data_IF_322710254431
#
_entry.id   IF_322710254431
#
_cell.length_a   1.000
_cell.length_b   1.000
_cell.length_c   1.000
_cell.angle_alpha   90.00
_cell.angle_beta   90.00
_cell.angle_gamma   90.00
#
_symmetry.space_group_name_H-M   'P 1'
#
loop_
_entity.id
_entity.type
_entity.pdbx_description
1 polymer ?
#
# COMPACT_ATOMS: atom_id res chain seq x y z
N UNK A 1 -26.64 -18.87 -4.23
CA UNK A 1 -27.19 -20.41 -3.67
C UNK A 1 -28.54 -20.43 -2.99
N UNK A 2 -29.76 -21.00 -3.56
CA UNK A 2 -30.56 -21.40 -2.87
C UNK A 2 -30.54 -22.73 -2.12
N UNK A 3 -30.93 -22.57 -0.85
CA UNK A 3 -31.51 -23.78 -0.14
C UNK A 3 -32.85 -23.72 0.05
N UNK A 4 -33.53 -24.66 -0.50
CA UNK A 4 -35.01 -24.90 -0.63
C UNK A 4 -35.06 -26.31 0.18
N UNK A 5 -36.02 -25.67 2.01
CA UNK A 5 -35.83 -26.97 3.01
C UNK A 5 -37.77 -27.18 2.89
N UNK A 6 -37.92 -28.32 2.56
CA UNK A 6 -39.02 -28.99 2.86
C UNK A 6 -39.32 -30.18 4.05
N UNK A 7 -40.65 -29.61 4.88
CA UNK A 7 -40.71 -30.95 5.93
C UNK A 7 -41.57 -31.45 5.67
N UNK A 8 -41.32 -32.99 5.11
CA UNK A 8 -41.99 -34.05 4.77
C UNK A 8 -42.48 -34.82 6.29
N UNK A 9 -42.03 -34.35 7.20
CA UNK A 9 -42.56 -34.84 8.51
C UNK A 9 -44.57 -34.20 9.18
N UNK A 10 -44.67 -35.05 10.37
CA UNK A 10 -45.90 -34.74 10.96
C UNK A 10 -45.54 -33.80 12.09
N UNK A 11 -44.11 -33.01 12.17
CA UNK A 11 -43.85 -32.48 13.27
C UNK A 11 -43.21 -31.01 13.10
N UNK A 12 -43.17 -29.89 13.85
CA UNK A 12 -42.18 -28.94 13.51
C UNK A 12 -40.65 -29.38 13.76
N UNK A 13 -39.78 -29.24 12.77
CA UNK A 13 -38.46 -29.51 12.67
C UNK A 13 -37.47 -27.98 12.48
N UNK A 14 -36.62 -28.24 13.80
CA UNK A 14 -35.97 -27.21 14.02
C UNK A 14 -34.86 -27.27 12.92
N UNK A 15 -34.01 -26.25 11.87
CA UNK A 15 -33.81 -26.52 10.71
C UNK A 15 -31.63 -25.84 11.15
N UNK A 16 -31.43 -25.87 10.80
CA UNK A 16 -29.81 -24.74 10.68
C UNK A 16 -28.95 -24.94 9.39
N UNK A 17 -28.65 -23.38 8.54
CA UNK A 17 -27.64 -23.50 7.82
C UNK A 17 -26.20 -23.07 7.81
N UNK A 18 -25.36 -24.62 7.57
CA UNK A 18 -23.89 -23.84 7.49
C UNK A 18 -23.25 -23.40 6.74
N UNK A 19 -22.49 -22.56 6.34
CA UNK A 19 -21.48 -21.73 5.75
C UNK A 19 -20.52 -22.00 6.01
N UNK A 20 -19.43 -22.52 5.08
CA UNK A 20 -17.94 -22.13 5.57
C UNK A 20 -16.99 -21.60 4.81
N UNK A 21 -15.96 -21.26 4.92
CA UNK A 21 -14.55 -21.00 4.18
C UNK A 21 -13.74 -21.75 4.42
N UNK A 22 -12.87 -22.28 4.16
CA UNK A 22 -11.10 -22.85 4.76
C UNK A 22 -10.52 -22.85 4.13
N UNK A 23 -9.12 -22.45 4.66
CA UNK A 23 -7.57 -22.48 3.54
C UNK A 23 -7.03 -22.44 4.80
N UNK A 24 -5.90 -23.43 4.03
CA UNK A 24 -4.46 -23.32 5.13
C UNK A 24 -4.03 -21.64 4.88
N UNK A 25 -2.90 -22.15 6.45
CA UNK A 25 -2.01 -20.76 6.90
C UNK A 25 -1.42 -20.24 6.01
N UNK A 26 -0.85 -21.28 4.83
CA UNK A 26 0.65 -20.97 4.04
C UNK A 26 0.57 -19.58 3.54
N UNK A 27 1.77 -18.94 3.42
CA UNK A 27 1.79 -17.70 2.09
C UNK A 27 1.69 -18.30 0.61
N UNK A 28 0.91 -17.05 0.09
CA UNK A 28 1.06 -17.74 -2.15
C UNK A 28 2.52 -17.90 -2.38
N UNK A 29 2.45 -18.57 -3.07
CA UNK A 29 3.54 -18.97 -3.86
C UNK A 29 3.90 -17.64 -4.36
N UNK A 30 5.03 -17.15 -4.50
CA UNK A 30 5.65 -15.79 -5.31
C UNK A 30 5.17 -14.83 -4.81
N UNK A 31 4.91 -14.53 -3.22
CA UNK A 31 4.47 -13.45 -2.44
C UNK A 31 5.89 -13.16 -2.11
N UNK A 32 6.11 -11.20 -2.23
CA UNK A 32 7.92 -11.07 -2.31
C UNK A 32 7.94 -11.05 -0.52
N UNK A 33 9.08 -11.20 -0.67
CA UNK A 33 10.17 -10.91 0.81
C UNK A 33 10.25 -9.79 1.22
N UNK A 34 9.60 -8.41 0.78
CA UNK A 34 10.04 -6.90 0.78
C UNK A 34 8.35 -5.91 0.64
N UNK A 35 7.66 -6.99 0.62
CA UNK A 35 6.09 -6.44 0.74
C UNK A 35 4.99 -7.32 1.03
N UNK A 36 4.18 -7.31 2.63
CA UNK A 36 3.40 -8.61 2.46
C UNK A 36 2.00 -8.14 2.32
N UNK A 37 1.09 -8.51 2.24
CA UNK A 37 -0.61 -7.85 2.24
C UNK A 37 -1.19 -8.84 3.14
N UNK A 38 -2.50 -8.30 3.67
CA UNK A 38 -3.23 -9.32 4.29
C UNK A 38 -3.76 -10.35 3.91
N UNK A 39 -3.20 -11.98 4.34
CA UNK A 39 -3.40 -12.81 4.20
C UNK A 39 -4.51 -13.66 5.28
N UNK A 40 -5.70 -13.70 5.06
CA UNK A 40 -6.40 -14.76 6.44
C UNK A 40 -8.09 -14.15 6.52
N UNK A 41 -8.62 -14.65 7.10
CA UNK A 41 -10.08 -14.73 7.22
C UNK A 41 -10.60 -12.79 7.92
N UNK A 42 -11.58 -12.61 7.62
CA UNK A 42 -12.34 -11.33 7.56
C UNK A 42 -13.70 -11.77 8.34
N UNK A 43 -14.19 -10.50 8.57
CA UNK A 43 -15.47 -10.69 9.03
C UNK A 43 -16.12 -9.10 8.97
N UNK A 44 -17.64 -8.88 8.56
CA UNK A 44 -18.19 -7.93 8.92
C UNK A 44 -19.44 -7.99 9.81
N UNK A 45 -19.86 -7.16 10.27
CA UNK A 45 -20.58 -7.17 10.84
C UNK A 45 -21.27 -5.51 11.14
N UNK A 46 -22.85 -4.97 11.46
CA UNK A 46 -22.77 -3.85 11.26
C UNK A 46 -22.22 -2.85 12.95
N UNK A 47 -22.39 -4.00 13.79
CA UNK A 47 -21.49 -3.67 15.20
C UNK A 47 -20.40 -3.22 15.43
N UNK A 48 -19.47 -3.58 14.97
CA UNK A 48 -17.90 -3.87 14.65
C UNK A 48 -17.10 -3.49 13.57
N UNK A 49 -18.09 -3.16 12.45
CA UNK A 49 -17.80 -3.02 10.65
C UNK A 49 -16.53 -4.46 10.48
N UNK A 50 -15.71 -3.89 9.62
CA UNK A 50 -14.47 -4.48 9.26
C UNK A 50 -13.62 -5.25 9.90
N UNK A 51 -13.60 -6.45 10.53
CA UNK A 51 -12.55 -7.47 11.14
C UNK A 51 -11.48 -7.78 10.64
N UNK A 52 -10.41 -8.28 10.39
CA UNK A 52 -9.17 -9.01 10.28
C UNK A 52 -8.95 -9.53 11.39
N UNK A 53 -8.69 -11.02 11.20
CA UNK A 53 -8.28 -11.79 11.91
C UNK A 53 -6.93 -12.72 11.33
N UNK A 54 -5.93 -12.16 11.59
CA UNK A 54 -4.73 -13.66 11.93
C UNK A 54 -4.57 -14.63 12.19
N UNK A 55 -4.08 -15.76 11.20
CA UNK A 55 -4.03 -16.82 11.54
C UNK A 55 -3.92 -17.34 12.73
N UNK A 56 -2.84 -16.57 13.27
CA UNK A 56 -1.98 -17.06 14.20
C UNK A 56 -2.96 -16.71 15.93
N UNK A 57 -3.50 -16.25 15.55
CA UNK A 57 -4.37 -15.62 16.53
C UNK A 57 -6.10 -16.54 16.17
N UNK A 58 -6.44 -17.03 15.30
CA UNK A 58 -7.03 -18.25 15.29
C UNK A 58 -6.76 -19.45 15.97
N UNK A 59 -5.81 -19.99 15.72
CA UNK A 59 -4.83 -20.88 16.16
C UNK A 59 -4.83 -20.68 17.78
N UNK A 60 -4.22 -19.25 18.39
CA UNK A 60 -4.00 -19.79 19.68
C UNK A 60 -5.75 -19.35 20.28
N UNK A 61 -6.28 -19.21 19.37
CA UNK A 61 -8.17 -18.58 19.99
C UNK A 61 -8.33 -17.31 20.95
N UNK A 62 -7.67 -16.28 20.30
CA UNK A 62 -7.11 -15.18 20.89
C UNK A 62 -7.62 -13.80 19.89
N UNK A 63 -9.13 -14.01 19.30
CA UNK A 63 -9.68 -13.38 18.92
C UNK A 63 -10.88 -12.25 19.04
N UNK A 64 -10.18 -10.90 18.70
CA UNK A 64 -11.80 -10.18 19.08
C UNK A 64 -12.66 -10.00 18.23
N UNK A 65 -13.38 -10.80 17.64
CA UNK A 65 -14.76 -10.47 16.74
C UNK A 65 -15.58 -10.98 17.07
N UNK A 66 -17.01 -9.93 16.73
CA UNK A 66 -18.13 -10.21 17.18
C UNK A 66 -18.79 -11.47 16.46
N UNK A 67 -19.56 -12.36 17.60
CA UNK A 67 -19.34 -13.67 17.06
C UNK A 67 -21.16 -13.89 16.90
N UNK A 68 -21.97 -13.07 16.94
CA UNK A 68 -23.56 -13.00 16.46
C UNK A 68 -23.67 -12.19 15.41
N UNK A 69 -24.49 -12.35 15.00
CA UNK A 69 -25.23 -10.82 14.01
C UNK A 69 -26.60 -11.51 13.52
N UNK A 70 -27.33 -10.20 12.77
CA UNK A 70 -28.14 -9.86 11.73
C UNK A 70 -27.81 -9.66 10.43
N UNK A 71 -26.95 -9.08 10.68
CA UNK A 71 -26.41 -8.65 9.24
C UNK A 71 -24.65 -8.83 8.88
N UNK A 72 -24.39 -8.70 7.61
CA UNK A 72 -22.51 -8.87 7.20
C UNK A 72 -21.98 -10.23 6.89
N UNK A 73 -20.92 -10.60 6.87
CA UNK A 73 -20.48 -11.38 5.89
C UNK A 73 -19.12 -12.16 6.84
N UNK A 74 -18.71 -13.53 6.39
CA UNK A 74 -17.65 -13.72 6.73
C UNK A 74 -17.32 -13.96 5.26
N UNK A 75 -15.33 -13.96 5.44
CA UNK A 75 -14.54 -13.52 4.14
C UNK A 75 -13.32 -14.37 4.33
N UNK A 76 -12.62 -15.27 3.08
CA UNK A 76 -11.24 -15.32 3.29
C UNK A 76 -10.07 -14.55 2.35
N UNK A 77 -9.23 -13.59 2.87
CA UNK A 77 -8.92 -12.87 2.01
C UNK A 77 -7.65 -13.00 1.12
N UNK A 78 -7.01 -12.96 0.01
CA UNK A 78 -6.03 -13.00 0.01
C UNK A 78 -5.31 -11.22 -1.02
N UNK A 79 -4.14 -11.09 -1.43
CA UNK A 79 -3.41 -10.45 -2.45
C UNK A 79 -4.63 -9.36 -3.23
N UNK A 80 -5.10 -10.42 -4.64
CA UNK A 80 -6.14 -9.97 -5.03
C UNK A 80 -7.40 -10.64 -5.20
N UNK A 81 -7.63 -11.20 -4.31
CA UNK A 81 -9.13 -12.26 -4.37
C UNK A 81 -9.23 -12.28 -2.89
N UNK A 82 -10.89 -12.54 -3.15
CA UNK A 82 -11.34 -12.63 -2.10
C UNK A 82 -12.19 -13.76 -2.13
N UNK A 83 -12.92 -14.73 -0.78
CA UNK A 83 -14.14 -15.16 -0.66
C UNK A 83 -14.82 -15.12 -0.10
N UNK A 84 -16.06 -14.74 -0.01
CA UNK A 84 -17.28 -14.42 0.92
C UNK A 84 -18.28 -15.00 0.71
N UNK A 85 -19.08 -15.65 1.89
CA UNK A 85 -20.58 -15.80 2.41
C UNK A 85 -21.01 -15.13 2.75
N UNK A 86 -22.18 -14.02 2.10
CA UNK A 86 -23.09 -13.26 3.16
C UNK A 86 -24.85 -13.63 2.71
N UNK A 87 -25.26 -13.39 4.07
CA UNK A 87 -26.37 -13.95 4.18
C UNK A 87 -27.27 -13.12 3.98
N UNK A 88 -28.90 -13.23 3.68
CA UNK A 88 -29.54 -12.42 3.48
C UNK A 88 -29.60 -11.39 5.39
N UNK A 89 -29.87 -10.30 5.59
CA UNK A 89 -29.95 -9.40 6.27
C UNK A 89 -31.11 -9.59 6.75
N UNK A 90 -31.17 -9.35 8.47
CA UNK A 90 -32.58 -10.12 9.55
C UNK A 90 -32.48 -11.29 9.49
N UNK A 91 -31.38 -12.21 8.89
CA UNK A 91 -31.27 -13.79 9.29
C UNK A 91 -30.28 -13.69 10.41
N UNK A 92 -30.34 -14.82 11.65
CA UNK A 92 -29.94 -14.17 12.90
C UNK A 92 -28.52 -15.45 12.30
N UNK A 93 -27.43 -15.20 12.87
CA UNK A 93 -26.17 -15.83 12.50
C UNK A 93 -25.17 -16.00 13.65
N UNK A 94 -24.59 -17.22 14.15
CA UNK A 94 -23.48 -17.35 15.07
C UNK A 94 -22.56 -17.25 13.82
N UNK A 95 -21.44 -16.68 14.10
CA UNK A 95 -20.12 -16.56 13.30
C UNK A 95 -19.21 -17.05 14.29
N UNK A 96 -17.95 -17.81 13.93
CA UNK A 96 -16.76 -18.71 14.43
C UNK A 96 -15.69 -18.88 13.51
N UNK A 97 -14.58 -18.81 14.22
CA UNK A 97 -13.20 -19.05 13.39
C UNK A 97 -12.78 -20.25 14.21
N UNK A 98 -12.23 -20.73 13.38
CA UNK A 98 -11.83 -21.96 14.35
C UNK A 98 -9.90 -22.65 13.60
N UNK A 99 -9.31 -23.01 14.26
CA UNK A 99 -8.06 -24.00 13.17
C UNK A 99 -8.57 -25.59 13.52
N UNK A 100 -8.92 -25.96 12.41
CA UNK A 100 -8.97 -27.57 11.51
C UNK A 100 -7.97 -28.20 11.74
N UNK A 101 -7.61 -29.40 12.09
CA UNK A 101 -6.72 -30.29 11.50
C UNK A 101 -7.70 -31.24 10.63
N UNK A 102 -7.09 -30.83 8.94
CA UNK A 102 -8.18 -31.84 7.72
C UNK A 102 -7.20 -32.99 7.51
N UNK A 103 -5.60 -33.03 8.89
CA UNK A 103 -5.00 -34.52 8.25
C UNK A 103 -4.02 -33.98 8.25
N UNK A 104 -2.72 -35.13 8.21
CA UNK A 104 -1.46 -35.04 8.47
C UNK A 104 -0.69 -34.37 7.13
N UNK A 105 -1.26 -34.25 6.07
CA UNK A 105 -0.67 -33.67 4.94
C UNK A 105 -0.40 -32.26 4.46
N UNK A 106 -0.75 -31.30 4.97
CA UNK A 106 -0.49 -30.38 5.03
C UNK A 106 0.29 -29.09 6.65
N UNK A 107 1.34 -28.69 6.29
CA UNK A 107 1.81 -28.01 7.60
C UNK A 107 1.10 -26.44 7.53
N UNK A 108 0.83 -26.19 9.17
CA UNK A 108 -0.16 -25.28 9.40
C UNK A 108 -1.66 -24.94 8.41
N UNK A 109 -1.64 -26.39 8.16
CA UNK A 109 -3.33 -26.24 7.67
C UNK A 109 -4.45 -26.56 9.25
N UNK A 110 -5.83 -26.36 8.81
CA UNK A 110 -6.51 -25.65 8.47
C UNK A 110 -7.02 -24.52 9.24
N UNK A 111 -6.97 -23.30 8.42
CA UNK A 111 -7.95 -22.35 9.32
C UNK A 111 -9.66 -22.30 8.29
N UNK A 112 -10.42 -22.14 9.56
CA UNK A 112 -11.81 -22.05 9.04
C UNK A 112 -12.90 -21.02 9.06
N UNK A 113 -13.82 -20.03 8.47
CA UNK A 113 -14.48 -19.01 9.24
C UNK A 113 -15.93 -19.57 8.67
N UNK A 114 -16.74 -19.98 9.36
CA UNK A 114 -18.50 -20.25 9.69
C UNK A 114 -19.11 -19.23 9.78
N UNK A 115 -20.35 -19.39 9.45
CA UNK A 115 -21.71 -18.84 9.87
C UNK A 115 -22.45 -19.88 10.10
N UNK A 116 -23.53 -19.85 11.10
CA UNK A 116 -24.27 -21.07 11.47
C UNK A 116 -25.93 -20.13 11.77
N UNK A 117 -26.70 -20.18 10.68
CA UNK A 117 -27.61 -19.58 10.81
C UNK A 117 -28.56 -20.09 11.11
N UNK A 118 -29.23 -20.25 12.22
CA UNK A 118 -30.30 -21.19 13.21
C UNK A 118 -31.61 -20.46 12.40
N UNK A 119 -32.53 -21.41 11.66
CA UNK A 119 -33.77 -21.15 10.99
C UNK A 119 -35.00 -21.51 12.36
N UNK A 120 -35.94 -20.53 11.92
CA UNK A 120 -37.48 -20.88 12.46
C UNK A 120 -37.71 -22.66 12.25
N UNK A 121 -38.19 -23.24 13.57
CA UNK A 121 -39.09 -24.31 12.98
C UNK A 121 -39.86 -24.60 12.30
N UNK A 122 -39.86 -25.38 10.83
CA UNK A 122 -40.18 -25.47 9.77
C UNK A 122 -41.30 -26.06 10.21
N UNK A 123 -42.51 -25.65 10.25
CA UNK A 123 -43.99 -26.58 10.29
C UNK A 123 -44.03 -27.91 9.58
N UNK A 124 -44.85 -28.56 9.87
CA UNK A 124 -45.44 -29.76 9.40
C UNK A 124 -46.03 -29.84 7.89
N UNK A 125 -45.00 -30.41 7.12
CA UNK A 125 -45.37 -29.74 5.46
C UNK A 125 -45.37 -28.96 4.91
N UNK A 126 -44.81 -27.51 5.90
CA UNK A 126 -43.99 -26.61 5.02
C UNK A 126 -43.34 -26.58 4.55
N UNK A 127 -42.74 -25.77 3.63
CA UNK A 127 -41.69 -25.15 3.44
C UNK A 127 -40.25 -24.04 3.69
N UNK A 128 -39.63 -24.03 3.61
CA UNK A 128 -38.90 -22.59 3.81
C UNK A 128 -37.48 -22.35 2.82
N UNK A 129 -37.29 -21.72 1.99
CA UNK A 129 -36.36 -20.98 1.49
C UNK A 129 -35.49 -20.16 1.85
N UNK A 130 -33.82 -20.40 1.74
CA UNK A 130 -33.24 -19.30 2.53
C UNK A 130 -32.00 -19.35 1.06
N UNK A 131 -31.39 -18.03 0.67
CA UNK A 131 -30.99 -17.78 -0.13
C UNK A 131 -29.44 -17.36 0.50
N UNK A 132 -28.12 -17.39 -0.06
CA UNK A 132 -26.80 -17.12 0.34
C UNK A 132 -26.30 -16.78 -0.77
N UNK A 133 -25.31 -15.62 -0.75
CA UNK A 133 -24.32 -15.04 -1.50
C UNK A 133 -23.27 -15.67 -1.32
N UNK A 134 -22.39 -16.43 -2.19
CA UNK A 134 -20.97 -17.00 -2.40
C UNK A 134 -20.28 -15.47 -3.45
N UNK A 135 -19.54 -15.07 -2.97
CA UNK A 135 -18.85 -14.59 -3.67
C UNK A 135 -17.74 -15.22 -3.70
N UNK A 136 -16.46 -15.07 -4.93
CA UNK A 136 -15.41 -15.98 -5.03
C UNK A 136 -14.68 -15.17 -6.37
N UNK A 137 -13.58 -14.54 -6.11
CA UNK A 137 -13.62 -13.57 -7.27
C UNK A 137 -12.33 -12.10 -7.26
N UNK A 138 -11.96 -11.76 -7.90
CA UNK A 138 -11.16 -10.75 -7.39
C UNK A 138 -11.58 -9.02 -6.80
N UNK A 139 -10.46 -8.45 -6.47
CA UNK A 139 -11.14 -7.44 -5.15
C UNK A 139 -11.11 -5.99 -6.19
N UNK A 140 -12.27 -5.66 -7.07
CA UNK A 140 -13.03 -5.20 -7.71
C UNK A 140 -13.94 -4.31 -6.91
N UNK A 141 -13.32 -2.97 -6.48
CA UNK A 141 -14.10 -2.23 -5.60
C UNK A 141 -15.60 -2.23 -6.02
N UNK A 142 -15.63 -1.52 -7.11
CA UNK A 142 -16.94 -1.63 -7.92
C UNK A 142 -18.41 -3.08 -7.58
N UNK A 143 -17.61 -3.86 -7.80
CA UNK A 143 -18.28 -5.54 -8.28
C UNK A 143 -18.81 -5.64 -6.41
N UNK A 144 -17.27 -5.30 -5.71
CA UNK A 144 -17.65 -6.20 -4.74
C UNK A 144 -18.82 -5.34 -3.70
N UNK A 145 -18.97 -3.86 -4.16
CA UNK A 145 -20.05 -3.24 -3.13
C UNK A 145 -21.61 -3.33 -3.53
N UNK A 146 -21.12 -3.84 -5.12
CA UNK A 146 -22.67 -4.19 -5.53
C UNK A 146 -23.17 -5.66 -5.05
N UNK A 147 -22.14 -6.15 -4.76
CA UNK A 147 -22.60 -7.75 -3.77
C UNK A 147 -23.33 -7.65 -2.87
N UNK A 148 -22.44 -6.87 -1.36
CA UNK A 148 -22.84 -6.44 -0.16
C UNK A 148 -22.00 -5.35 0.48
N UNK A 149 -23.30 -3.87 0.56
CA UNK A 149 -22.20 -2.91 1.17
C UNK A 149 -21.62 -3.49 1.82
N UNK A 150 -19.78 -2.56 2.33
CA UNK A 150 -18.65 -2.80 2.75
C UNK A 150 -17.99 -3.99 2.39
N UNK A 151 -18.62 -4.72 1.73
CA UNK A 151 -17.65 -5.93 0.84
C UNK A 151 -16.43 -5.38 0.42
N UNK A 152 -16.17 -4.06 -0.47
CA UNK A 152 -15.45 -3.61 -0.79
C UNK A 152 -14.15 -3.35 0.19
N UNK A 153 -14.82 -3.46 1.65
CA UNK A 153 -13.20 -3.16 2.37
C UNK A 153 -12.14 -4.04 2.62
N UNK A 154 -12.54 -5.13 1.68
CA UNK A 154 -11.79 -6.66 1.80
C UNK A 154 -10.37 -5.86 0.99
N UNK A 155 -10.97 -4.82 0.35
CA UNK A 155 -9.73 -3.85 0.00
C UNK A 155 -8.89 -3.19 0.78
N UNK A 156 -8.25 -3.85 1.66
CA UNK A 156 -7.23 -3.24 2.53
C UNK A 156 -5.97 -2.23 2.32
N UNK A 157 -6.59 -1.19 2.39
CA UNK A 157 -5.65 0.14 2.18
C UNK A 157 -4.80 -0.04 3.40
N UNK A 158 -5.20 -0.44 4.74
CA UNK A 158 -4.45 -0.05 5.93
C UNK A 158 -4.96 1.03 6.87
N UNK A 159 -4.29 1.27 7.52
CA UNK A 159 -4.83 2.93 8.03
C UNK A 159 -4.77 4.22 7.43
N UNK A 160 -4.17 3.91 6.09
CA UNK A 160 -4.56 5.37 5.36
C UNK A 160 -5.49 5.65 4.26
N UNK A 161 -6.55 3.98 4.49
CA UNK A 161 -7.99 3.99 3.59
C UNK A 161 -8.38 5.66 3.27
N UNK A 162 -8.46 6.67 4.52
CA UNK A 162 -8.91 7.78 4.04
C UNK A 162 -7.62 8.24 3.29
N UNK A 163 -6.71 8.60 2.77
CA UNK A 163 -6.27 9.07 1.62
C UNK A 163 -6.10 8.30 0.71
N UNK A 164 -5.99 7.09 0.72
CA UNK A 164 -6.16 5.42 -0.43
C UNK A 164 -7.35 5.48 -1.42
N UNK A 165 -8.32 6.13 -0.78
CA UNK A 165 -9.75 5.65 -1.43
C UNK A 165 -10.13 7.01 -2.41
N UNK A 166 -9.64 8.02 -2.04
CA UNK A 166 -9.91 9.09 -2.87
C UNK A 166 -8.77 9.28 -4.13
N UNK A 167 -7.51 8.60 -4.00
CA UNK A 167 -6.22 8.27 -4.78
C UNK A 167 -6.62 7.41 -5.93
N UNK A 168 -7.10 6.18 -5.25
CA UNK A 168 -7.97 4.57 -6.29
C UNK A 168 -8.91 5.96 -7.37
N UNK A 169 -9.97 6.54 -6.52
CA UNK A 169 -10.84 6.90 -6.96
C UNK A 169 -10.66 7.75 -8.57
N UNK A 170 -9.21 8.62 -8.11
CA UNK A 170 -8.63 9.65 -8.95
C UNK A 170 -8.13 8.41 -10.34
N UNK A 171 -7.21 7.52 -9.96
CA UNK A 171 -6.74 6.80 -10.31
C UNK A 171 -7.28 5.94 -11.96
N UNK A 172 -8.68 5.77 -10.97
CA UNK A 172 -9.43 4.85 -11.85
C UNK A 172 -10.02 5.53 -12.91
N UNK A 173 -10.49 7.17 -12.87
CA UNK A 173 -11.06 7.87 -13.58
C UNK A 173 -10.14 8.09 -14.57
N UNK A 174 -8.55 8.53 -14.17
CA UNK A 174 -7.49 8.92 -15.14
C UNK A 174 -7.74 7.35 -16.24
N UNK A 175 -7.82 6.07 -15.46
CA UNK A 175 -7.79 4.98 -16.29
C UNK A 175 -8.72 5.02 -17.88
N UNK A 176 -10.27 5.57 -16.93
CA UNK A 176 -11.68 5.69 -17.87
C UNK A 176 -11.18 6.65 -18.65
N UNK A 177 -10.64 7.24 -18.55
CA UNK A 177 -10.00 8.72 -20.24
C UNK A 177 -8.57 8.04 -20.75
N UNK A 178 -8.03 7.44 -20.05
CA UNK A 178 -6.57 7.36 -21.37
C UNK A 178 -6.50 5.89 -21.88
N UNK A 179 -7.50 4.95 -21.01
CA UNK A 179 -7.74 4.06 -21.62
C UNK A 179 -6.64 2.71 -21.31
N UNK A 180 -5.31 3.54 -20.35
CA UNK A 180 -3.96 3.15 -19.80
C UNK A 180 -3.68 2.93 -18.64
N UNK A 181 -3.18 2.08 -17.69
CA UNK A 181 -3.18 1.97 -16.13
C UNK A 181 -1.28 2.98 -16.50
N UNK A 182 -0.75 2.37 -17.01
CA UNK A 182 0.76 3.59 -16.86
C UNK A 182 0.56 4.57 -16.97
N UNK A 183 -0.17 5.50 -17.80
CA UNK A 183 -0.47 6.86 -18.47
C UNK A 183 -1.11 7.23 -17.36
N UNK A 184 -1.97 6.63 -16.54
CA UNK A 184 -3.33 7.08 -15.62
C UNK A 184 -1.80 6.94 -14.25
N UNK A 185 -1.43 6.20 -13.86
CA UNK A 185 -0.07 6.65 -12.91
C UNK A 185 0.67 7.70 -13.31
N UNK A 186 1.04 7.80 -14.50
CA UNK A 186 1.68 9.10 -14.79
C UNK A 186 1.00 10.59 -14.65
N UNK A 187 -0.05 10.39 -15.47
CA UNK A 187 -1.01 11.70 -14.82
C UNK A 187 -1.39 11.52 -13.56
N UNK A 188 -2.11 10.68 -12.53
CA UNK A 188 -1.69 10.84 -11.19
C UNK A 188 -0.88 11.67 -10.18
N UNK A 189 0.71 11.42 -10.85
CA UNK A 189 1.96 11.58 -10.24
C UNK A 189 2.12 13.29 -10.70
N UNK A 190 1.73 13.79 -11.96
CA UNK A 190 1.64 14.86 -12.41
C UNK A 190 0.60 16.02 -11.37
N UNK A 191 -0.46 15.46 -11.19
CA UNK A 191 -1.61 15.85 -10.67
C UNK A 191 -0.99 16.34 -9.50
N UNK A 192 -0.86 15.18 -8.50
CA UNK A 192 -0.51 15.08 -7.09
C UNK A 192 0.75 16.37 -6.88
N UNK A 193 1.77 16.14 -7.99
CA UNK A 193 3.07 17.13 -7.86
C UNK A 193 2.47 18.91 -7.97
N UNK A 194 1.51 19.15 -9.08
CA UNK A 194 0.88 20.42 -9.70
C UNK A 194 0.45 21.06 -8.03
N UNK A 195 -1.15 19.55 -7.49
CA UNK A 195 -1.33 20.17 -5.99
C UNK A 195 -0.86 20.46 -4.95
N UNK A 196 0.58 19.49 -4.43
CA UNK A 196 1.38 20.11 -3.77
C UNK A 196 2.78 21.02 -4.61
N UNK A 197 2.38 22.05 -5.75
CA UNK A 197 3.41 22.65 -6.27
C UNK A 197 3.99 23.65 -6.00
N UNK A 198 3.38 24.12 -4.91
CA UNK A 198 3.66 25.46 -3.92
C UNK A 198 4.23 25.39 -2.45
N UNK A 199 4.09 24.18 -2.22
CA UNK A 199 4.30 23.32 -1.08
C UNK A 199 6.12 23.44 -1.51
N UNK A 200 6.08 22.46 -2.52
CA UNK A 200 7.44 21.48 -2.76
C UNK A 200 8.03 22.98 -3.03
N UNK A 201 7.85 24.12 -4.36
CA UNK A 201 8.53 24.94 -3.93
C UNK A 201 9.17 26.17 -2.98
N UNK A 202 8.61 26.07 -2.14
CA UNK A 202 8.83 26.83 -0.38
C UNK A 202 10.33 25.96 -0.33
N UNK A 203 10.09 24.79 -0.26
CA UNK A 203 11.21 24.07 0.19
C UNK A 203 12.33 23.79 -0.56
N UNK A 204 12.30 23.39 -2.08
CA UNK A 204 13.30 23.97 -3.14
C UNK A 204 14.36 25.09 -3.05
N UNK A 205 13.40 26.14 -2.59
CA UNK A 205 13.41 27.72 -2.08
C UNK A 205 14.77 27.47 -0.71
N UNK A 206 14.37 26.82 0.14
CA UNK A 206 14.67 26.49 0.91
C UNK A 206 16.22 25.69 1.32
N UNK A 207 16.14 24.76 0.14
CA UNK A 207 17.58 23.86 -0.18
C UNK A 207 18.16 24.79 -0.96
N UNK A 208 17.71 25.57 -1.54
CA UNK A 208 18.95 26.69 -2.20
C UNK A 208 19.19 27.57 -1.90
N UNK A 209 19.18 28.15 -0.63
CA UNK A 209 19.66 28.83 0.07
C UNK A 209 20.58 28.12 1.21
N UNK A 210 20.34 27.16 1.73
CA UNK A 210 21.23 25.99 2.43
C UNK A 210 22.45 25.89 1.33
N UNK A 211 22.60 25.83 -0.15
CA UNK A 211 23.04 25.46 -0.78
C UNK A 211 24.38 26.54 -1.00
N UNK A 212 23.39 28.04 -1.01
CA UNK A 212 24.37 29.08 -1.15
C UNK A 212 25.10 29.21 -0.08
N UNK A 213 24.78 28.83 1.53
CA UNK A 213 25.72 29.33 2.52
C UNK A 213 26.61 27.53 2.53
N UNK A 214 26.46 26.78 1.81
CA UNK A 214 27.22 25.57 1.97
C UNK A 214 29.05 26.05 2.29
N UNK A 215 29.54 27.25 1.46
CA UNK A 215 30.85 27.62 1.61
C UNK A 215 31.30 28.23 3.02
N UNK A 216 29.95 28.95 3.34
CA UNK A 216 30.47 29.90 4.66
C UNK A 216 30.44 28.63 5.55
N UNK A 217 29.64 27.79 5.45
CA UNK A 217 29.70 26.55 6.98
C UNK A 217 31.16 25.88 6.60
N UNK A 218 31.65 25.45 5.13
CA UNK A 218 32.87 24.60 5.32
C UNK A 218 33.74 25.56 5.59
N UNK A 219 34.22 26.91 5.37
CA UNK A 219 34.85 28.04 6.22
C UNK A 219 35.08 27.88 7.46
N UNK A 220 34.04 27.87 7.76
CA UNK A 220 33.72 28.21 9.58
C UNK A 220 33.84 26.58 10.58
N UNK A 221 34.12 25.21 9.30
CA UNK A 221 34.19 24.14 10.13
C UNK A 221 35.91 24.20 9.94
N UNK A 222 36.46 24.80 8.79
CA UNK A 222 37.97 24.53 8.63
C UNK A 222 38.72 25.26 9.97
N UNK A 223 38.01 26.83 10.33
CA UNK A 223 38.76 27.48 11.47
C UNK A 223 38.17 26.89 12.74
N UNK A 224 36.84 26.25 12.92
CA UNK A 224 36.41 25.58 14.25
C UNK A 224 36.69 23.77 14.60
N UNK A 225 37.41 23.44 13.37
CA UNK A 225 37.52 22.05 13.24
C UNK A 225 37.95 21.39 15.06
N UNK A 226 38.53 22.38 15.82
CA UNK A 226 39.04 21.36 17.57
C UNK A 226 38.33 21.94 17.86
N UNK A 227 36.76 22.67 18.37
CA UNK A 227 35.88 23.49 19.28
C UNK A 227 34.41 23.14 18.37
N UNK A 228 34.23 22.04 18.74
CA UNK A 228 32.68 21.53 18.29
C UNK A 228 31.32 22.42 18.80
N UNK A 229 31.62 22.50 20.24
CA UNK A 229 30.94 23.34 21.08
C UNK A 229 30.40 25.06 19.85
N UNK A 230 31.63 25.58 20.02
CA UNK A 230 31.60 26.68 19.02
C UNK A 230 31.46 26.89 18.07
N UNK A 231 31.62 25.40 17.38
CA UNK A 231 31.25 25.43 15.66
C UNK A 231 29.86 25.23 15.86
N UNK A 232 29.01 24.36 16.62
CA UNK A 232 27.56 24.75 16.67
C UNK A 232 27.21 25.74 16.46
N UNK A 233 27.70 26.73 17.72
CA UNK A 233 26.99 28.16 17.71
C UNK A 233 27.17 29.31 16.86
N UNK A 234 28.58 28.88 16.04
CA UNK A 234 28.48 29.61 14.87
C UNK A 234 27.52 29.18 13.40
N UNK A 235 27.65 27.76 13.06
CA UNK A 235 26.39 27.37 12.41
C UNK A 235 25.14 28.28 12.57
N UNK A 236 24.55 27.67 14.15
CA UNK A 236 23.35 28.26 14.05
C UNK A 236 22.89 30.42 14.01
N UNK A 237 24.31 30.88 14.35
CA UNK A 237 24.39 31.65 13.75
C UNK A 237 24.05 32.54 12.35
N UNK A 238 25.00 32.00 11.25
CA UNK A 238 24.82 31.79 10.15
C UNK A 238 23.58 31.50 9.60
N UNK A 239 23.20 30.02 10.13
CA UNK A 239 21.54 30.42 9.97
C UNK A 239 20.45 31.33 9.82
N UNK A 240 20.97 32.12 11.36
CA UNK A 240 19.61 33.10 11.54
C UNK A 240 20.04 34.00 11.14
N UNK A 241 21.37 34.70 10.53
CA UNK A 241 21.72 35.80 9.88
C UNK A 241 21.42 35.62 8.23
N UNK A 242 21.41 34.50 7.64
CA UNK A 242 21.03 33.97 6.60
C UNK A 242 19.35 34.39 5.96
N UNK A 243 18.97 33.88 7.06
CA UNK A 243 17.22 33.38 7.64
C UNK A 243 17.07 32.05 6.92
N UNK A 244 17.98 31.37 7.07
CA UNK A 244 17.70 29.72 6.55
C UNK A 244 17.23 28.43 7.56
N UNK A 245 16.33 27.88 7.16
CA UNK A 245 15.54 26.94 7.88
C UNK A 245 16.30 25.62 7.86
N UNK A 246 17.00 24.80 8.65
CA UNK A 246 17.91 23.67 8.16
C UNK A 246 16.69 22.63 8.23
N UNK A 247 15.03 22.78 8.46
CA UNK A 247 14.26 21.86 8.86
C UNK A 247 13.54 22.04 7.70
N UNK A 248 13.45 23.39 6.66
CA UNK A 248 12.94 23.66 5.71
C UNK A 248 12.81 22.56 4.19
N UNK A 249 13.74 21.86 4.32
CA UNK A 249 13.79 20.43 3.29
C UNK A 249 13.14 19.39 4.09
N UNK A 250 13.05 18.97 4.67
CA UNK A 250 12.23 17.82 5.55
C UNK A 250 10.87 17.93 5.49
N UNK A 251 10.17 19.03 5.60
CA UNK A 251 8.58 19.51 6.08
C UNK A 251 8.21 18.94 4.71
N UNK A 252 8.71 18.94 3.42
CA UNK A 252 7.35 18.44 2.13
C UNK A 252 7.70 16.87 1.99
N UNK A 253 8.77 16.48 2.56
CA UNK A 253 8.77 14.84 2.79
C UNK A 253 8.33 14.22 3.98
N UNK A 254 8.04 15.06 5.32
CA UNK A 254 7.17 14.46 5.95
C UNK A 254 5.60 14.60 5.37
N UNK A 255 5.47 15.47 4.70
CA UNK A 255 4.06 15.55 4.22
C UNK A 255 3.66 14.37 3.23
N UNK A 256 4.50 14.44 2.25
CA UNK A 256 4.45 13.49 0.99
C UNK A 256 4.61 12.22 1.69
N UNK A 257 5.38 12.02 2.52
CA UNK A 257 5.90 9.92 3.26
C UNK A 257 3.98 9.54 3.10
N UNK A 258 2.89 10.16 4.29
CA UNK A 258 1.59 9.68 3.77
C UNK A 258 1.10 9.47 2.84
N UNK A 259 1.29 10.56 2.07
CA UNK A 259 0.53 9.92 0.23
C UNK A 259 1.06 9.13 -0.18
N UNK A 260 2.54 9.04 -0.44
CA UNK A 260 3.04 8.16 -0.63
C UNK A 260 3.01 6.93 -0.45
N UNK A 261 2.63 6.49 0.93
CA UNK A 261 2.59 4.99 1.70
C UNK A 261 0.68 5.39 0.88
N UNK A 262 -0.69 5.77 0.98
CA UNK A 262 -1.51 5.42 0.71
C UNK A 262 -1.26 5.24 -1.29
N UNK A 263 -0.29 5.76 -1.46
CA UNK A 263 -0.61 5.24 -2.95
C UNK A 263 0.67 3.96 -3.43
N UNK A 264 1.10 3.50 -2.12
CA UNK A 264 2.03 2.41 -2.33
C UNK A 264 0.58 1.41 -2.05
N UNK A 265 -0.13 1.33 -1.13
CA UNK A 265 -1.17 0.30 -0.71
C UNK A 265 -2.36 0.64 -2.19
N UNK A 266 -2.86 1.54 -2.53
CA UNK A 266 -3.18 1.71 -3.91
C UNK A 266 -2.89 1.13 -5.09
N UNK A 267 -1.57 1.06 -5.44
CA UNK A 267 -1.07 0.20 -6.56
C UNK A 267 -0.89 -0.69 -6.09
N UNK A 268 -0.57 -1.24 -5.68
CA UNK A 268 -0.20 -2.42 -4.62
C UNK A 268 -1.94 -3.29 -4.90
N UNK A 269 -2.43 -3.14 -4.42
CA UNK A 269 -4.29 -3.46 -4.02
C UNK A 269 -5.29 -3.53 -5.07
N UNK A 270 -4.59 -2.45 -6.08
CA UNK A 270 -5.42 -2.45 -7.43
C UNK A 270 -5.24 -3.62 -8.28
N UNK A 271 -6.27 -4.45 -8.22
CA UNK A 271 -6.35 -6.04 -9.29
C UNK A 271 -6.40 -5.64 -10.70
N UNK A 272 -7.36 -4.63 -10.96
CA UNK A 272 -7.43 -4.15 -12.43
C UNK A 272 -6.01 -4.07 -13.13
N UNK A 273 -4.93 -3.67 -11.97
CA UNK A 273 -3.65 -3.43 -12.60
C UNK A 273 -2.87 -5.03 -13.31
N UNK A 274 -3.32 -6.13 -12.45
CA UNK A 274 -2.53 -7.31 -12.96
C UNK A 274 -2.75 -7.64 -14.01
N UNK A 275 -1.72 -8.03 -15.15
CA UNK A 275 -1.61 -8.22 -16.71
C UNK A 275 -1.96 -7.33 -17.21
N UNK A 276 -2.33 -5.84 -16.50
CA UNK A 276 -2.18 -4.17 -17.16
C UNK A 276 -0.97 -4.07 -18.09
N UNK A 277 -0.94 -4.16 -19.55
CA UNK A 277 0.11 -3.42 -20.43
C UNK A 277 0.13 -2.12 -20.18
N UNK A 278 1.69 -1.53 -20.57
CA UNK A 278 1.88 -0.17 -20.36
C UNK A 278 2.39 0.23 -21.78
N UNK A 279 3.42 0.31 -22.14
CA UNK A 279 3.97 0.22 -23.53
C UNK A 279 5.48 -0.21 -23.40
N UNK A 280 6.09 -0.31 -24.85
CA UNK A 280 7.23 -1.34 -24.79
C UNK A 280 7.26 -3.00 -24.65
N UNK A 281 7.71 -3.21 -23.40
CA UNK A 281 8.65 -4.58 -22.55
C UNK A 281 7.21 -4.38 -21.36
N UNK A 282 6.80 -3.61 -21.01
CA UNK A 282 6.10 -3.55 -20.16
C UNK A 282 4.49 -4.28 -20.34
N UNK A 283 4.49 -5.77 -19.74
CA UNK A 283 3.20 -5.86 -20.32
C UNK A 283 2.25 -6.66 -18.77
N UNK A 284 2.77 -6.22 -17.39
CA UNK A 284 2.20 -5.89 -16.48
C UNK A 284 2.70 -5.04 -15.09
N UNK A 285 1.91 -4.56 -15.07
CA UNK A 285 2.00 -3.27 -13.74
C UNK A 285 2.03 -3.72 -12.43
N UNK A 286 1.67 -4.90 -12.90
CA UNK A 286 1.33 -5.19 -10.85
C UNK A 286 2.81 -6.69 -10.89
N UNK A 287 3.51 -6.51 -11.45
CA UNK A 287 4.86 -7.67 -11.46
C UNK A 287 6.12 -7.15 -11.20
N UNK A 288 6.98 -7.33 -11.27
CA UNK A 288 8.04 -6.84 -11.13
C UNK A 288 8.82 -6.74 -12.52
N UNK A 289 9.51 -5.37 -13.03
CA UNK A 289 10.19 -5.68 -14.24
C UNK A 289 11.53 -6.68 -14.51
N UNK A 290 10.62 -7.32 -15.60
CA UNK A 290 12.01 -8.51 -15.44
C UNK A 290 12.94 -8.47 -17.03
N UNK A 291 12.85 -7.48 -17.94
CA UNK A 291 13.26 -7.08 -19.01
C UNK A 291 14.37 -7.20 -19.36
N UNK A 292 15.57 -7.34 -18.56
CA UNK A 292 16.78 -8.11 -18.17
C UNK A 292 17.04 -9.49 -18.16
N UNK A 293 16.15 -10.54 -17.27
CA UNK A 293 16.05 -11.68 -17.00
C UNK A 293 15.68 -11.56 -15.36
N UNK A 294 16.21 -12.81 -14.90
CA UNK A 294 16.13 -13.20 -13.24
C UNK A 294 17.69 -13.78 -12.75
N UNK A 295 18.33 -12.76 -12.19
CA UNK A 295 19.73 -13.24 -11.71
C UNK A 295 19.94 -13.33 -10.76
N UNK A 296 20.06 -14.45 -10.53
CA UNK A 296 20.39 -14.86 -9.00
C UNK A 296 19.43 -14.84 -8.03
N UNK A 297 18.15 -14.73 -8.50
CA UNK A 297 16.82 -14.86 -8.05
C UNK A 297 16.27 -13.12 -8.05
N UNK A 298 16.85 -12.47 -8.14
CA UNK A 298 16.64 -11.23 -8.35
C UNK A 298 16.08 -10.78 -9.84
N UNK A 299 14.73 -10.66 -10.38
CA UNK A 299 14.11 -9.67 -11.50
C UNK A 299 15.47 -8.13 -11.61
N UNK A 300 15.62 -8.67 -12.78
CA UNK A 300 16.33 -7.32 -13.68
C UNK A 300 15.83 -6.75 -14.06
N UNK A 301 15.46 -5.49 -14.54
CA UNK A 301 14.25 -4.75 -15.54
C UNK A 301 15.04 -3.43 -15.87
N UNK A 302 14.89 -2.52 -16.96
CA UNK A 302 15.22 -1.35 -17.01
C UNK A 302 14.78 -0.07 -16.32
N UNK A 303 13.04 -0.17 -15.70
CA UNK A 303 12.59 0.89 -15.27
C UNK A 303 13.15 0.63 -13.69
N UNK A 304 13.61 -0.51 -12.66
CA UNK A 304 14.22 -0.02 -11.13
C UNK A 304 15.44 0.52 -11.44
N UNK A 305 16.44 0.11 -12.88
CA UNK A 305 17.66 1.20 -13.10
C UNK A 305 17.78 2.21 -13.48
N UNK A 306 16.51 2.70 -14.01
CA UNK A 306 15.85 4.20 -14.16
C UNK A 306 15.75 4.82 -13.43
N UNK A 307 14.52 4.08 -12.48
CA UNK A 307 14.45 4.67 -11.15
C UNK A 307 15.84 4.77 -9.85
N UNK A 308 16.43 3.99 -10.26
CA UNK A 308 18.05 3.85 -9.19
C UNK A 308 18.85 5.45 -9.91
N UNK A 309 19.04 5.73 -11.53
CA UNK A 309 19.65 6.65 -11.90
C UNK A 309 19.07 8.24 -11.21
N UNK A 310 17.45 8.02 -11.91
CA UNK A 310 16.94 9.08 -10.87
C UNK A 310 16.82 9.37 -9.34
N UNK A 311 16.92 8.60 -9.03
CA UNK A 311 17.37 8.87 -7.13
C UNK A 311 18.80 9.36 -7.23
N UNK A 312 19.84 8.71 -7.95
CA UNK A 312 21.00 9.07 -7.48
C UNK A 312 21.19 10.13 -8.13
N UNK A 313 20.63 10.96 -9.40
CA UNK A 313 20.45 12.27 -9.92
C UNK A 313 19.95 13.13 -9.01
N UNK A 314 18.62 12.94 -8.24
CA UNK A 314 17.86 13.34 -7.21
C UNK A 314 18.74 14.00 -6.05
N UNK A 315 19.45 12.68 -5.43
CA UNK A 315 20.26 12.63 -4.21
C UNK A 315 21.00 13.59 -4.46
N UNK A 316 22.12 13.64 -5.77
CA UNK A 316 23.17 14.44 -6.20
C UNK A 316 23.18 16.18 -5.93
N UNK A 317 21.90 16.37 -6.22
CA UNK A 317 21.35 17.88 -6.22
C UNK A 317 20.67 18.00 -4.80
N UNK A 318 20.70 17.57 -4.06
CA UNK A 318 20.62 17.52 -2.42
C UNK A 318 21.51 18.23 -1.83
N UNK A 319 21.39 19.62 -1.18
CA UNK A 319 22.58 19.72 -0.17
C UNK A 319 22.86 19.09 0.45
N UNK A 320 24.54 18.37 0.97
CA UNK A 320 24.95 17.59 1.63
C UNK A 320 24.73 17.99 3.13
N UNK A 321 24.36 17.18 3.94
CA UNK A 321 24.24 16.83 5.37
C UNK A 321 25.74 17.63 5.81
N UNK A 322 25.78 18.97 6.74
CA UNK A 322 27.50 18.96 7.30
C UNK A 322 28.07 17.30 8.03
N UNK A 323 27.15 17.09 8.58
CA UNK A 323 27.74 15.81 9.20
C UNK A 323 27.97 14.74 8.23
N UNK A 324 29.17 14.72 8.10
CA UNK A 324 29.34 12.95 7.49
C UNK A 324 28.83 11.78 7.56
N UNK A 325 28.69 11.55 8.74
CA UNK A 325 28.22 10.21 8.67
C UNK A 325 26.51 10.32 8.15
N UNK A 326 25.65 11.38 8.50
CA UNK A 326 24.46 11.84 7.80
C UNK A 326 24.71 11.86 6.40
N UNK A 327 25.77 12.54 5.61
CA UNK A 327 25.90 12.81 4.43
C UNK A 327 26.51 11.16 3.78
N UNK A 328 26.79 10.25 4.45
CA UNK A 328 26.94 8.93 3.78
C UNK A 328 25.77 8.00 3.80
N UNK A 329 24.94 8.44 5.67
CA UNK A 329 23.33 7.68 4.99
C UNK A 329 22.69 8.47 3.89
N UNK A 330 22.71 9.67 3.53
CA UNK A 330 21.58 10.44 2.74
C UNK A 330 22.10 9.70 1.41
N UNK A 331 23.23 8.60 0.76
CA UNK A 331 23.61 7.83 -0.23
C UNK A 331 23.61 6.46 0.14
N UNK A 332 23.84 6.10 0.70
CA UNK A 332 23.56 4.64 0.91
C UNK A 332 22.15 4.09 1.44
N UNK A 333 21.04 4.85 2.26
CA UNK A 333 19.83 4.94 1.84
C UNK A 333 18.85 4.73 0.78
N UNK A 334 18.84 5.53 0.26
CA UNK A 334 18.38 5.49 -1.44
C UNK A 334 18.93 4.56 -2.70
N UNK A 335 20.28 4.51 -2.33
CA UNK A 335 20.43 3.00 -3.13
C UNK A 335 19.96 2.00 -2.53
N UNK A 336 20.63 1.53 -1.17
CA UNK A 336 20.05 0.35 -0.51
C UNK A 336 18.30 0.53 -1.08
N UNK A 337 17.43 1.12 -0.99
CA UNK A 337 15.84 1.40 -1.51
C UNK A 337 15.86 0.86 -3.16
N UNK A 338 16.95 1.00 -4.11
CA UNK A 338 16.87 1.59 -5.47
C UNK A 338 16.98 -0.72 -5.83
N UNK A 339 18.05 -0.99 -4.90
CA UNK A 339 18.27 -2.50 -5.03
C UNK A 339 16.93 -2.84 -4.45
N UNK A 340 16.07 -2.44 -3.38
CA UNK A 340 14.93 -3.19 -3.18
C UNK A 340 14.15 -3.35 -4.20
N UNK A 341 13.89 -2.14 -5.02
CA UNK A 341 12.55 -2.04 -5.98
C UNK A 341 12.96 -2.75 -6.98
N UNK A 342 13.72 -3.33 -7.65
CA UNK A 342 14.04 -4.47 -8.34
C UNK A 342 12.79 -5.73 -8.29
N UNK A 343 12.38 -6.03 -6.86
CA UNK A 343 11.45 -6.62 -6.58
C UNK A 343 10.34 -6.05 -6.50
N UNK A 344 9.81 -4.82 -6.83
CA UNK A 344 8.10 -4.36 -6.88
C UNK A 344 7.81 -4.28 -7.92
N UNK A 345 6.75 -4.10 -7.95
CA UNK A 345 5.42 -3.96 -9.00
C UNK A 345 6.27 -2.80 -10.14
N UNK A 346 6.39 -2.99 -10.88
CA UNK A 346 6.37 -1.84 -12.12
C UNK A 346 6.02 -0.39 -12.48
N UNK A 347 4.65 -0.77 -11.77
CA UNK A 347 3.57 0.29 -12.14
C UNK A 347 3.88 1.10 -10.64
N UNK A 348 3.90 0.55 -9.63
CA UNK A 348 5.21 1.25 -8.44
C UNK A 348 6.28 2.17 -8.64
N UNK A 349 6.86 1.24 -9.34
CA UNK A 349 8.91 1.54 -10.10
C UNK A 349 8.56 3.04 -11.34
N UNK A 350 7.57 2.72 -11.63
CA UNK A 350 6.72 3.46 -12.66
C UNK A 350 6.45 5.12 -11.66
N UNK A 351 5.52 5.02 -11.01
CA UNK A 351 5.22 6.30 -10.00
C UNK A 351 6.44 6.69 -9.64
N UNK A 352 7.19 6.70 -9.01
CA UNK A 352 8.56 6.61 -8.44
C UNK A 352 9.56 7.16 -9.41
N UNK A 353 9.88 6.59 -10.88
CA UNK A 353 10.58 7.30 -11.71
C UNK A 353 9.90 8.85 -12.03
N UNK A 354 8.22 9.14 -12.10
CA UNK A 354 7.83 10.12 -12.62
C UNK A 354 7.83 10.98 -11.49
N UNK A 355 7.65 10.66 -9.90
CA UNK A 355 7.89 11.61 -9.04
C UNK A 355 9.18 12.21 -9.10
N UNK A 356 10.33 11.64 -9.54
CA UNK A 356 11.92 11.61 -8.84
C UNK A 356 11.94 12.90 -10.84
N UNK A 357 11.75 12.31 -11.80
CA UNK A 357 11.79 13.40 -12.49
C UNK A 357 11.29 14.86 -12.79
N UNK A 358 10.06 14.58 -12.00
CA UNK A 358 9.22 16.10 -11.70
C UNK A 358 9.93 16.96 -10.41
N UNK A 359 10.53 16.63 -9.92
CA UNK A 359 11.21 16.87 -8.75
C UNK A 359 12.31 17.44 -9.01
N UNK A 360 13.24 16.68 -9.76
CA UNK A 360 14.60 16.93 -10.77
C UNK A 360 13.88 18.10 -11.40
N UNK A 361 12.83 18.22 -12.11
CA UNK A 361 12.82 19.06 -13.12
C UNK A 361 12.17 20.76 -12.48
N UNK A 362 11.32 20.21 -11.39
CA UNK A 362 11.11 21.40 -10.12
C UNK A 362 12.00 21.98 -9.69
N UNK A 363 13.19 21.46 -8.98
CA UNK A 363 14.48 21.98 -8.31
C UNK A 363 15.46 22.60 -9.12
N UNK A 364 15.26 22.00 -10.51
CA UNK A 364 16.39 22.76 -11.40
C UNK A 364 16.17 23.76 -11.78
N UNK A 365 14.59 24.10 -12.33
CA UNK A 365 13.64 25.47 -12.61
C UNK A 365 13.77 26.37 -11.55
N UNK A 366 13.76 26.01 -10.12
CA UNK A 366 13.49 26.52 -8.76
C UNK A 366 15.42 27.39 -8.44
N UNK A 367 15.84 26.24 -8.61
CA UNK A 367 17.50 26.82 -8.81
C UNK A 367 18.02 27.83 -9.62
N UNK A 368 17.47 27.14 -10.38
CA UNK A 368 17.90 28.95 -12.32
C UNK A 368 17.62 29.79 -11.57
N UNK A 369 15.92 30.15 -10.97
CA UNK A 369 15.37 30.91 -10.95
C UNK A 369 15.90 31.64 -10.09
N UNK A 370 16.99 31.16 -9.10
CA UNK A 370 17.53 31.87 -7.77
C UNK A 370 18.85 32.34 -7.94
N UNK A 371 19.65 31.99 -9.03
CA UNK A 371 20.41 32.42 -9.21
C UNK A 371 21.49 31.30 -8.38
N UNK A 372 21.08 30.49 -8.12
CA UNK A 372 22.06 29.09 -7.69
C UNK A 372 22.53 27.87 -8.91
N UNK A 373 23.20 27.44 -9.72
CA UNK A 373 22.78 26.90 -10.60
C UNK A 373 23.05 25.34 -9.51
N UNK A 374 22.53 24.23 -10.47
CA UNK A 374 22.58 22.92 -10.21
C UNK A 374 24.12 22.51 -10.66
N UNK A 375 24.45 21.88 -9.13
CA UNK A 375 25.80 21.60 -8.55
C UNK A 375 25.52 19.93 -8.17
N UNK A 376 26.20 19.15 -8.21
CA UNK A 376 26.14 17.82 -8.33
C UNK A 376 26.91 17.13 -7.09
N UNK A 377 26.12 16.84 -5.87
CA UNK A 377 27.09 16.37 -4.89
C UNK A 377 27.68 15.49 -4.37
N UNK A 378 28.48 15.09 -5.35
CA UNK A 378 28.68 13.55 -5.23
C UNK A 378 29.41 13.08 -4.44
N UNK A 379 29.58 11.54 -4.01
CA UNK A 379 30.05 11.34 -2.58
C UNK A 379 31.48 11.50 -2.69
N UNK A 380 32.48 11.50 -2.24
CA UNK A 380 34.20 11.55 -1.87
C UNK A 380 34.00 10.28 -1.39
N UNK A 381 34.03 8.89 -1.78
CA UNK A 381 34.05 7.98 -1.49
C UNK A 381 35.29 7.50 -1.19
#
# INVERSE_FOLDING_TARGET
>A
VVHDIVNTSSQDIPAQLYFQLVRDGNKLAGESAFYSTFTGPAIYTEAKKYQKVEFADVKKKNMDIEKQSSTGYVAMVQHYFASAWVLPDGLMRNISMDAVDIGERMADCCYRATLIAPLEPIAAGKSKSVSATLFAGPQEEHELEAVYPGLELVKDYGWLTILAKPLYWLLHKLNNLLDNWGWSIVALVVLIKAAFYWLNAHAYKSMAKMKAINPKIMDMRERLKDNPQQMQVEMMKIYREEKVNPLGGCLPIAIQIPVFIALYWVLLSTVEMRNAPWVLWIHDLAAPDTSLGVWFGVPVGILPIVMTLTTVLQTALNPAPPDPMQAKLMWIMPLAFSVMFFFFPSGLVLYWITNNVLSIAQQWVINTRMGVPPQFNLPKF
#
